data_IF_852869128781
#
_entry.id   IF_852869128781
#
_cell.length_a   1.000
_cell.length_b   1.000
_cell.length_c   1.000
_cell.angle_alpha   90.00
_cell.angle_beta   90.00
_cell.angle_gamma   90.00
#
_symmetry.space_group_name_H-M   'P 1'
#
loop_
_entity.id
_entity.type
_entity.pdbx_description
1 polymer ?
#
# COMPACT_ATOMS: atom_id res chain seq x y z
N UNK A 1 -27.54 4.23 0.44
CA UNK A 1 -26.31 4.73 -0.08
C UNK A 1 -25.72 3.92 -1.02
N UNK A 2 -25.57 4.81 -2.02
CA UNK A 2 -24.05 3.94 -2.74
C UNK A 2 -22.78 3.74 -1.85
N UNK A 3 -22.35 2.74 -2.33
CA UNK A 3 -21.36 2.11 -1.84
C UNK A 3 -19.76 3.19 -2.35
N UNK A 4 -19.33 3.56 -1.39
CA UNK A 4 -18.04 3.66 -1.38
C UNK A 4 -17.35 3.44 -2.56
N UNK A 5 -16.20 4.24 -3.06
CA UNK A 5 -15.29 3.73 -4.41
C UNK A 5 -14.20 4.18 -4.11
N UNK A 6 -12.91 3.69 -4.40
CA UNK A 6 -11.72 3.55 -4.70
C UNK A 6 -10.52 3.08 -5.31
N UNK A 7 -9.41 3.56 -5.19
CA UNK A 7 -8.33 2.54 -6.18
C UNK A 7 -7.53 1.79 -5.62
N UNK A 8 -7.57 2.34 -3.65
CA UNK A 8 -6.58 1.70 -3.03
C UNK A 8 -7.29 0.51 -2.09
N UNK A 9 -6.62 -0.13 -1.62
CA UNK A 9 -7.00 -0.95 -0.52
C UNK A 9 -6.17 -1.75 0.29
N UNK A 10 -6.73 -1.84 1.64
CA UNK A 10 -5.66 -3.07 2.60
C UNK A 10 -6.54 -3.81 2.69
N UNK A 11 -5.72 -5.41 3.00
CA UNK A 11 -6.62 -6.23 3.31
C UNK A 11 -5.29 -7.10 4.42
N UNK A 12 -5.99 -8.30 5.19
CA UNK A 12 -4.86 -8.93 5.57
C UNK A 12 -5.27 -10.38 4.81
N UNK A 13 -4.12 -11.05 4.67
CA UNK A 13 -4.25 -12.93 4.18
C UNK A 13 -3.62 -13.23 5.51
N UNK A 14 -3.94 -14.39 5.49
CA UNK A 14 -3.29 -15.70 6.74
C UNK A 14 -3.05 -16.97 6.12
N UNK A 15 -1.75 -17.17 6.24
CA UNK A 15 -1.10 -18.32 5.48
C UNK A 15 -1.63 -19.79 5.41
N UNK A 16 -2.41 -19.96 6.71
CA UNK A 16 -3.34 -21.01 6.97
C UNK A 16 -4.99 -21.31 6.50
N UNK A 17 -4.92 -20.28 5.83
CA UNK A 17 -6.05 -20.22 4.48
C UNK A 17 -5.64 -20.26 3.57
N UNK A 18 -4.16 -20.03 3.36
CA UNK A 18 -3.66 -20.12 1.78
C UNK A 18 -3.12 -20.97 1.08
N UNK A 19 -3.53 -21.02 -0.25
CA UNK A 19 -3.47 -22.24 -0.86
C UNK A 19 -1.50 -22.08 -0.86
N UNK A 20 -0.87 -23.29 -1.27
CA UNK A 20 0.58 -22.92 -1.49
C UNK A 20 1.22 -22.06 -2.31
N UNK A 21 0.31 -22.16 -3.40
CA UNK A 21 1.24 -20.93 -4.20
C UNK A 21 -0.21 -19.78 -4.78
N UNK A 22 0.10 -19.21 -3.52
CA UNK A 22 -0.77 -18.24 -3.37
C UNK A 22 -0.28 -17.05 -4.19
N UNK A 23 1.04 -16.44 -4.10
CA UNK A 23 1.56 -14.95 -5.00
C UNK A 23 0.99 -15.69 -6.27
N UNK A 24 1.45 -16.53 -6.35
CA UNK A 24 1.28 -16.74 -8.03
C UNK A 24 -0.18 -16.70 -8.49
N UNK A 25 -1.08 -17.14 -7.98
CA UNK A 25 -2.65 -16.64 -7.58
C UNK A 25 -2.75 -15.44 -7.48
N UNK A 26 -2.30 -14.44 -6.73
CA UNK A 26 -2.63 -13.48 -6.27
C UNK A 26 -2.22 -12.65 -7.31
N UNK A 27 -0.87 -12.45 -8.38
CA UNK A 27 -0.13 -12.12 -8.82
C UNK A 27 -1.39 -12.34 -10.73
N UNK A 28 -1.97 -13.56 -10.84
CA UNK A 28 -2.99 -13.79 -12.14
C UNK A 28 -4.30 -12.76 -11.98
N UNK A 29 -4.03 -11.76 -11.12
CA UNK A 29 -5.22 -10.79 -11.00
C UNK A 29 -4.82 -9.39 -11.53
N UNK A 30 -3.22 -9.62 -12.13
CA UNK A 30 -2.65 -8.38 -12.94
C UNK A 30 -3.17 -7.09 -12.43
N UNK A 31 -2.89 -6.89 -11.08
CA UNK A 31 -2.85 -5.36 -10.73
C UNK A 31 -2.02 -5.29 -9.79
N UNK A 32 -0.89 -4.38 -9.62
CA UNK A 32 -0.44 -4.05 -8.77
C UNK A 32 -0.34 -4.03 -7.50
N UNK A 33 0.41 -4.69 -6.72
CA UNK A 33 0.21 -5.15 -5.18
C UNK A 33 1.50 -5.36 -4.37
N UNK A 34 1.46 -4.84 -3.56
CA UNK A 34 2.60 -4.94 -2.48
C UNK A 34 1.92 -5.86 -1.68
N UNK A 35 2.89 -6.69 -0.81
CA UNK A 35 2.73 -8.03 0.84
C UNK A 35 3.45 -7.56 1.25
N UNK A 36 3.21 -7.69 2.67
CA UNK A 36 4.33 -7.46 3.63
C UNK A 36 5.28 -9.01 3.57
N UNK A 37 6.33 -8.42 4.43
CA UNK A 37 7.30 -9.94 4.95
C UNK A 37 6.51 -10.47 6.10
N UNK A 38 6.18 -11.34 6.74
CA UNK A 38 5.00 -12.24 7.43
C UNK A 38 5.00 -11.74 8.73
N UNK A 39 3.74 -11.29 9.32
CA UNK A 39 3.98 -10.68 10.45
C UNK A 39 3.09 -11.44 11.78
N UNK A 40 4.44 -12.53 12.39
CA UNK A 40 4.33 -13.44 13.00
C UNK A 40 5.23 -13.00 14.92
N UNK A 41 5.21 -11.38 14.79
CA UNK A 41 5.84 -10.91 15.74
C UNK A 41 5.01 -9.87 16.60
N UNK A 42 3.96 -9.28 16.05
CA UNK A 42 2.50 -8.49 16.44
C UNK A 42 2.39 -8.66 17.90
N UNK A 43 2.40 -7.81 19.03
CA UNK A 43 2.49 -7.84 20.26
C UNK A 43 0.55 -7.93 20.31
N UNK A 44 0.13 -9.20 21.03
CA UNK A 44 -1.17 -9.29 21.12
C UNK A 44 -1.41 -8.51 22.22
N UNK A 45 -3.17 -8.52 22.78
CA UNK A 45 -3.15 -7.43 23.86
C UNK A 45 -4.32 -8.38 24.52
N UNK A 46 -3.86 -10.14 24.52
CA UNK A 46 -4.66 -11.00 24.85
C UNK A 46 -3.77 -11.37 26.30
N UNK A 47 -4.61 -11.89 27.08
CA UNK A 47 -3.23 -12.12 28.38
C UNK A 47 -3.39 -13.90 27.98
N UNK A 48 -2.04 -13.67 28.14
CA UNK A 48 -1.61 -15.80 27.58
C UNK A 48 -0.94 -15.65 26.36
N UNK A 49 -1.33 -14.60 25.42
CA UNK A 49 -0.66 -14.97 24.12
C UNK A 49 -0.18 -13.74 23.80
N UNK A 50 1.28 -14.14 23.47
CA UNK A 50 2.42 -13.30 23.43
C UNK A 50 2.54 -12.09 21.77
N UNK A 51 1.73 -13.12 20.86
CA UNK A 51 1.27 -12.51 19.45
C UNK A 51 0.30 -12.77 18.73
N UNK A 52 0.25 -11.76 17.62
CA UNK A 52 -1.20 -12.11 17.91
C UNK A 52 -1.01 -13.38 15.82
N UNK A 53 -2.20 -13.62 15.41
CA UNK A 53 -2.05 -14.78 14.33
C UNK A 53 -1.52 -14.23 13.33
N UNK A 54 -0.60 -15.00 12.90
CA UNK A 54 0.47 -15.03 11.55
C UNK A 54 -0.70 -14.13 10.44
N UNK A 55 -0.13 -13.26 9.82
CA UNK A 55 -0.94 -12.85 8.78
C UNK A 55 -0.05 -11.96 7.60
N UNK A 56 -0.15 -11.63 6.78
CA UNK A 56 0.73 -10.62 5.76
C UNK A 56 -0.51 -9.32 5.37
N UNK A 57 0.45 -8.24 5.42
CA UNK A 57 -0.49 -6.92 5.24
C UNK A 57 -0.36 -6.81 3.80
N UNK A 58 -1.07 -6.54 3.18
CA UNK A 58 -1.39 -6.78 1.49
C UNK A 58 -1.90 -4.62 0.81
N UNK A 59 -1.37 -4.20 0.26
CA UNK A 59 -1.96 -3.05 -0.54
C UNK A 59 -1.78 -3.66 -2.24
N UNK A 60 -3.04 -2.99 -2.34
CA UNK A 60 -3.97 -3.56 -3.58
C UNK A 60 -4.23 -2.24 -4.53
N UNK A 61 -3.97 -2.13 -6.15
CA UNK A 61 -4.32 -0.96 -6.75
C UNK A 61 -4.99 -1.64 -7.83
N UNK A 62 -6.62 -1.04 -7.43
CA UNK A 62 -7.31 -1.30 -8.54
C UNK A 62 -7.22 -0.72 -9.87
N UNK A 63 -7.10 -1.15 -10.59
CA UNK A 63 -6.91 0.04 -11.95
C UNK A 63 -8.01 0.93 -12.51
N UNK A 64 -9.19 1.01 -11.87
CA UNK A 64 -10.86 1.75 -12.04
C UNK A 64 -10.98 1.43 -10.44
N UNK A 65 -11.74 2.74 -10.54
CA UNK A 65 -12.40 3.15 -8.68
C UNK A 65 -13.38 1.81 -8.93
N UNK A 66 -13.12 1.24 -7.76
CA UNK A 66 -14.34 -0.61 -7.12
C UNK A 66 -14.78 -0.41 -6.06
N UNK A 67 -15.63 -0.87 -5.80
CA UNK A 67 -15.95 -1.28 -3.98
C UNK A 67 -15.14 -1.80 -3.42
N UNK A 68 -14.86 -1.89 -1.94
CA UNK A 68 -14.04 -2.76 -0.93
C UNK A 68 -14.72 -4.22 -1.34
N UNK A 69 -16.21 -4.64 -1.76
CA UNK A 69 -16.69 -5.92 -1.40
C UNK A 69 -16.13 -6.90 -2.63
N UNK A 70 -16.16 -5.78 -4.17
CA UNK A 70 -15.67 -6.15 -5.31
C UNK A 70 -13.86 -6.86 -5.27
N UNK A 71 -13.12 -6.16 -4.54
CA UNK A 71 -12.00 -6.22 -4.38
C UNK A 71 -12.08 -7.82 -3.38
N UNK A 72 -12.80 -7.96 -2.39
CA UNK A 72 -12.99 -8.94 -1.16
C UNK A 72 -13.07 -10.31 -2.45
N UNK A 73 -14.27 -10.45 -2.78
CA UNK A 73 -14.81 -11.03 -3.87
C UNK A 73 -13.86 -11.66 -4.99
N UNK A 74 -12.65 -10.46 -5.66
CA UNK A 74 -11.91 -10.87 -6.27
C UNK A 74 -10.81 -11.62 -6.11
N UNK A 75 -10.14 -11.59 -5.00
CA UNK A 75 -9.14 -12.09 -4.08
C UNK A 75 -9.13 -13.75 -3.41
N UNK A 76 -11.14 -13.57 -2.90
CA UNK A 76 -11.47 -14.53 -2.72
C UNK A 76 -11.77 -15.83 -3.80
N UNK A 77 -12.00 -15.24 -5.22
CA UNK A 77 -11.81 -15.88 -6.24
C UNK A 77 -10.57 -16.92 -6.60
N UNK A 78 -9.31 -16.09 -6.35
CA UNK A 78 -8.35 -16.94 -6.49
C UNK A 78 -7.26 -17.42 -5.40
N UNK A 79 -7.52 -16.95 -4.42
CA UNK A 79 -7.00 -17.63 -3.02
C UNK A 79 -8.05 -18.67 -2.02
N UNK A 80 -9.63 -18.63 -2.27
CA UNK A 80 -10.25 -19.07 -1.54
C UNK A 80 -11.27 -18.32 -0.99
N UNK A 81 -11.88 -18.78 -0.17
CA UNK A 81 -13.14 -18.07 0.67
C UNK A 81 -12.79 -17.30 2.04
N UNK A 82 -11.61 -18.57 2.33
CA UNK A 82 -11.05 -17.92 3.60
C UNK A 82 -10.23 -17.22 3.73
N UNK A 83 -9.66 -16.89 2.67
CA UNK A 83 -8.11 -16.26 2.46
C UNK A 83 -8.30 -14.52 3.01
N UNK A 84 -9.29 -14.02 2.83
CA UNK A 84 -9.62 -13.13 3.37
C UNK A 84 -11.05 -12.30 3.87
N UNK A 85 -11.04 -11.51 4.96
CA UNK A 85 -12.01 -11.27 6.13
C UNK A 85 -12.45 -10.33 5.64
N UNK A 86 -11.80 -8.74 5.64
CA UNK A 86 -12.09 -8.05 5.44
C UNK A 86 -10.88 -6.73 4.20
N UNK A 87 -12.05 -5.78 3.64
CA UNK A 87 -11.10 -5.06 2.59
C UNK A 87 -11.03 -3.91 3.57
N UNK A 88 -10.23 -2.89 3.25
CA UNK A 88 -10.65 -1.75 3.54
C UNK A 88 -9.52 -0.59 2.45
N UNK A 89 -10.61 0.67 2.43
CA UNK A 89 -10.08 1.72 1.36
C UNK A 89 -8.90 2.23 2.58
N UNK A 90 -7.54 2.39 1.49
CA UNK A 90 -6.20 2.97 1.74
C UNK A 90 -6.53 4.36 1.37
N UNK A 91 -6.43 5.54 2.02
CA UNK A 91 -6.28 6.70 2.04
C UNK A 91 -4.88 7.58 1.76
N UNK A 92 -4.22 6.48 2.21
CA UNK A 92 -2.43 7.29 1.80
C UNK A 92 -1.56 6.24 2.18
N UNK A 93 -1.38 5.79 0.61
CA UNK A 93 -0.49 4.61 0.35
C UNK A 93 0.84 4.50 0.57
N UNK A 94 1.17 5.68 0.66
CA UNK A 94 2.78 5.80 1.31
C UNK A 94 2.78 5.45 2.90
N UNK A 95 2.29 5.93 3.75
CA UNK A 95 1.86 5.32 4.86
C UNK A 95 1.52 4.18 5.04
N UNK A 96 0.48 3.60 4.45
CA UNK A 96 0.17 2.36 4.72
C UNK A 96 1.04 1.25 3.95
N UNK A 97 2.24 1.39 2.87
CA UNK A 97 3.22 1.11 2.50
C UNK A 97 4.88 0.82 3.59
N UNK A 98 5.01 2.23 4.09
CA UNK A 98 5.19 2.20 5.53
C UNK A 98 5.33 1.15 6.72
N UNK A 99 3.88 1.32 7.13
CA UNK A 99 3.10 -0.23 7.58
C UNK A 99 3.68 -1.33 7.37
N UNK A 100 4.00 -1.86 5.98
CA UNK A 100 4.07 -2.99 5.96
C UNK A 100 5.26 -3.64 6.99
N UNK A 101 6.16 -2.82 7.06
CA UNK A 101 7.26 -3.17 7.95
C UNK A 101 7.44 -2.52 9.16
N UNK A 102 6.61 -1.82 9.34
CA UNK A 102 5.84 -0.89 11.09
C UNK A 102 7.33 0.21 10.93
N UNK A 103 7.43 0.72 9.75
CA UNK A 103 8.03 2.02 9.58
C UNK A 103 7.26 3.43 9.91
N UNK A 104 6.13 3.01 9.75
CA UNK A 104 5.54 4.27 9.85
C UNK A 104 5.37 5.18 11.13
N UNK A 105 5.35 6.75 10.88
CA UNK A 105 5.08 7.37 12.32
C UNK A 105 4.18 6.72 13.44
N UNK A 106 3.29 6.31 13.50
CA UNK A 106 2.22 5.69 14.48
C UNK A 106 2.94 4.34 14.84
N UNK A 107 3.33 3.32 13.96
CA UNK A 107 4.07 2.02 13.75
C UNK A 107 5.59 2.18 15.01
N UNK A 108 5.99 2.79 14.73
CA UNK A 108 7.09 3.89 15.13
C UNK A 108 6.89 4.19 16.75
N UNK A 109 5.95 5.30 16.99
CA UNK A 109 5.27 5.58 18.25
C UNK A 109 4.95 4.61 19.32
N UNK A 110 4.39 3.64 18.42
CA UNK A 110 3.62 2.47 19.32
C UNK A 110 4.29 1.00 19.93
N UNK A 111 6.01 1.51 18.95
CA UNK A 111 7.05 0.64 19.51
C UNK A 111 6.61 -0.91 18.80
N UNK A 112 6.22 -0.95 17.78
CA UNK A 112 5.87 -2.36 16.90
C UNK A 112 7.13 -2.66 16.57
N UNK A 113 7.20 -4.15 16.12
CA UNK A 113 8.24 -5.03 16.13
C UNK A 113 8.11 -4.14 14.36
N UNK A 114 9.58 -4.02 13.87
CA UNK A 114 10.08 -3.71 12.66
C UNK A 114 10.47 -4.63 12.35
N UNK A 115 10.13 -5.15 10.81
CA UNK A 115 10.13 -6.24 9.79
C UNK A 115 10.94 -5.97 8.80
N UNK A 116 11.70 -6.71 7.72
CA UNK A 116 12.63 -6.56 6.85
C UNK A 116 12.04 -6.18 5.69
N UNK A 117 12.56 -5.30 5.19
CA UNK A 117 12.27 -4.53 3.60
C UNK A 117 12.28 -5.15 2.35
N UNK A 118 13.13 -6.23 2.92
CA UNK A 118 13.75 -7.02 1.84
C UNK A 118 12.83 -8.22 1.22
N UNK A 119 12.00 -8.69 2.38
CA UNK A 119 10.94 -8.99 2.18
C UNK A 119 9.55 -8.96 1.97
N UNK A 120 9.69 -7.75 1.39
CA UNK A 120 8.66 -7.02 0.58
C UNK A 120 8.37 -7.65 -0.65
N UNK A 121 7.10 -8.69 -0.86
CA UNK A 121 6.70 -8.86 -2.23
C UNK A 121 5.93 -7.95 -3.12
N UNK A 122 6.50 -7.42 -4.52
CA UNK A 122 5.73 -6.22 -5.16
C UNK A 122 5.52 -7.19 -6.37
N UNK A 123 4.38 -6.95 -6.80
CA UNK A 123 4.03 -8.09 -7.55
C UNK A 123 3.23 -7.18 -8.43
N UNK A 124 3.42 -7.81 -9.81
CA UNK A 124 2.57 -6.76 -10.78
C UNK A 124 3.51 -5.66 -10.75
N UNK A 125 4.42 -5.44 -10.91
CA UNK A 125 5.21 -4.11 -10.87
C UNK A 125 4.79 -2.94 -10.55
N UNK A 126 4.66 -3.66 -8.79
CA UNK A 126 3.48 -2.15 -7.87
C UNK A 126 5.46 -1.55 -7.89
N UNK A 127 5.24 -0.13 -7.33
CA UNK A 127 6.21 1.13 -7.72
C UNK A 127 5.32 1.82 -6.67
N UNK A 128 5.67 2.00 -5.46
CA UNK A 128 5.15 2.91 -4.47
C UNK A 128 5.53 4.34 -5.26
N UNK A 129 6.52 4.56 -5.73
CA UNK A 129 6.85 6.18 -6.02
C UNK A 129 5.97 6.44 -6.88
N UNK A 130 4.76 5.81 -8.19
CA UNK A 130 3.48 6.20 -8.79
C UNK A 130 2.47 6.59 -7.88
N UNK A 131 2.82 6.32 -6.69
CA UNK A 131 1.65 6.45 -5.90
C UNK A 131 1.49 7.48 -4.82
N UNK A 132 2.75 7.73 -4.62
CA UNK A 132 2.97 9.09 -3.95
C UNK A 132 2.74 10.14 -5.03
N UNK A 133 1.49 11.00 -4.77
CA UNK A 133 1.39 12.08 -5.30
C UNK A 133 1.42 12.93 -4.22
N UNK A 134 2.23 14.28 -5.07
CA UNK A 134 2.25 15.75 -4.03
C UNK A 134 0.85 15.94 -3.90
N UNK A 135 0.43 17.03 -2.92
CA UNK A 135 -1.23 17.21 -2.07
C UNK A 135 -0.95 18.99 -3.39
N UNK A 136 -2.08 19.04 -3.29
CA UNK A 136 -1.86 20.83 -4.03
C UNK A 136 -1.44 21.98 -3.59
N UNK A 137 -1.26 21.58 -2.39
CA UNK A 137 -0.18 22.70 -1.74
C UNK A 137 1.26 22.74 -2.26
N UNK A 138 1.47 21.44 -2.28
CA UNK A 138 2.76 20.91 -2.63
C UNK A 138 2.77 21.13 -3.84
N UNK A 139 2.19 21.18 -5.00
CA UNK A 139 2.19 21.45 -6.19
C UNK A 139 2.27 22.94 -6.09
N UNK A 140 1.68 23.88 -5.35
CA UNK A 140 1.33 25.41 -5.63
C UNK A 140 2.69 25.89 -5.41
N UNK A 141 3.39 25.46 -4.39
CA UNK A 141 4.91 25.76 -3.40
C UNK A 141 5.93 25.49 -4.72
N UNK A 142 5.82 24.18 -5.16
CA UNK A 142 6.71 23.87 -5.98
C UNK A 142 6.37 24.74 -7.74
N UNK A 143 5.46 25.46 -7.88
CA UNK A 143 5.42 26.28 -8.69
C UNK A 143 5.89 27.23 -9.08
N UNK A 144 5.77 28.15 -7.71
CA UNK A 144 6.06 29.29 -7.45
C UNK A 144 7.44 29.55 -7.54
N UNK A 145 8.17 28.18 -6.85
CA UNK A 145 9.72 27.93 -6.48
C UNK A 145 10.21 27.91 -8.07
N UNK A 146 9.58 26.95 -9.07
CA UNK A 146 9.94 27.26 -10.56
C UNK A 146 9.60 28.64 -11.34
N UNK A 147 8.54 29.28 -11.00
CA UNK A 147 8.70 30.90 -11.31
C UNK A 147 9.62 31.65 -11.09
N UNK A 148 10.12 31.63 -9.43
CA UNK A 148 11.17 32.38 -8.94
C UNK A 148 12.40 31.82 -9.64
N UNK A 149 12.75 30.96 -10.19
CA UNK A 149 14.02 30.15 -10.82
C UNK A 149 13.81 31.00 -12.35
N UNK A 150 12.56 30.66 -13.16
CA UNK A 150 12.85 30.93 -14.55
C UNK A 150 12.70 32.69 -14.67
N UNK A 151 12.09 33.33 -13.26
CA UNK A 151 12.45 35.13 -13.00
C UNK A 151 13.77 35.02 -13.15
N UNK A 152 14.55 34.32 -12.18
CA UNK A 152 15.79 34.72 -11.56
C UNK A 152 16.92 34.45 -12.48
N UNK A 153 16.94 33.81 -13.57
CA UNK A 153 18.01 32.83 -14.66
C UNK A 153 17.14 33.13 -15.84
N UNK A 154 15.92 34.21 -16.00
CA UNK A 154 15.92 34.81 -17.08
C UNK A 154 15.32 33.53 -18.23
N UNK A 155 15.00 32.17 -17.71
CA UNK A 155 14.98 30.98 -18.48
C UNK A 155 13.82 31.04 -19.63
N UNK A 156 13.84 30.98 -20.83
CA UNK A 156 13.21 31.28 -22.22
C UNK A 156 12.24 30.28 -22.25
N UNK A 157 12.18 28.99 -22.07
CA UNK A 157 11.92 27.56 -22.32
C UNK A 157 12.38 26.70 -21.09
N UNK A 158 11.19 25.36 -21.60
CA UNK A 158 11.13 24.48 -20.76
C UNK A 158 12.46 23.30 -21.02
N UNK A 159 13.25 23.72 -21.67
CA UNK A 159 14.92 22.77 -21.82
C UNK A 159 15.68 23.70 -20.69
N UNK A 160 15.81 25.07 -21.11
CA UNK A 160 16.52 25.73 -20.51
C UNK A 160 16.22 25.94 -18.36
N UNK A 161 15.10 25.21 -18.34
CA UNK A 161 14.61 24.86 -16.77
C UNK A 161 15.18 23.18 -16.42
N UNK A 162 15.32 22.67 -17.66
CA UNK A 162 15.81 20.64 -17.23
C UNK A 162 17.24 21.41 -17.22
N UNK A 163 18.28 22.00 -18.28
CA UNK A 163 19.89 21.73 -18.29
C UNK A 163 20.35 21.95 -16.80
#
# INVERSE_FOLDING_TARGET
MPKEKSRHFVFLLYPDTLPKNWEIELETLGTAIAVSPLHDKDKSKVDGQEYIKPHYHCIYIAKNPVTADSVRKKVQKVLGQQAIAKVQVCLNVKNAYLYLTHESKDAKAKNKHVYDKQEIKLLNNFDIDRYVSMDSAEKDDLLDLICEVIASYELANILELKD
#
